data_IF_196550405095
#
_entry.id   IF_196550405095
#
_cell.length_a   1.000
_cell.length_b   1.000
_cell.length_c   1.000
_cell.angle_alpha   90.00
_cell.angle_beta   90.00
_cell.angle_gamma   90.00
#
_symmetry.space_group_name_H-M   'P 1'
#
loop_
_entity.id
_entity.type
_entity.pdbx_description
1 polymer ?
#
# COMPACT_ATOMS: atom_id res chain seq x y z
N UNK A 1 23.23 25.56 8.27
CA UNK A 1 23.13 25.10 6.85
C UNK A 1 23.04 23.31 6.75
N UNK A 2 22.30 22.70 6.46
CA UNK A 2 21.98 21.38 5.83
C UNK A 2 23.10 20.52 5.59
N UNK A 3 24.01 19.73 5.98
CA UNK A 3 24.33 19.35 4.72
C UNK A 3 24.50 17.43 4.63
N UNK A 4 24.64 16.74 3.39
CA UNK A 4 24.30 14.97 3.43
C UNK A 4 25.37 14.31 3.93
N UNK A 5 24.86 13.72 5.28
CA UNK A 5 25.76 12.91 5.94
C UNK A 5 26.32 12.10 5.72
N UNK A 6 25.30 11.35 4.81
CA UNK A 6 25.38 9.79 3.61
C UNK A 6 24.71 9.82 2.57
N UNK A 7 24.77 9.38 1.54
CA UNK A 7 23.93 9.08 0.72
C UNK A 7 24.25 6.97 0.15
N UNK A 8 23.29 6.33 -0.69
CA UNK A 8 23.19 5.32 -0.98
C UNK A 8 22.72 5.16 -1.65
N UNK A 9 22.87 4.74 -3.12
CA UNK A 9 21.97 4.17 -4.33
C UNK A 9 21.85 2.44 -4.40
N UNK A 10 20.90 2.37 -4.57
CA UNK A 10 20.51 0.64 -4.27
C UNK A 10 20.02 0.56 -5.53
N UNK A 11 20.17 -0.81 -6.19
CA UNK A 11 20.12 -1.16 -7.31
C UNK A 11 20.52 -1.91 -8.12
N UNK A 12 20.40 -2.56 -9.82
CA UNK A 12 21.35 -3.04 -10.47
C UNK A 12 21.37 -2.97 -11.76
N UNK A 13 21.33 -3.60 -12.96
CA UNK A 13 20.88 -3.36 -13.98
C UNK A 13 19.22 -3.35 -14.67
N UNK A 14 18.57 -3.11 -13.78
CA UNK A 14 17.47 -2.67 -14.35
C UNK A 14 16.73 -1.86 -14.04
N UNK A 15 15.52 -1.62 -13.55
CA UNK A 15 14.90 -0.61 -13.28
C UNK A 15 14.24 -1.20 -11.73
N UNK A 16 14.37 -0.10 -10.85
CA UNK A 16 14.04 0.05 -9.68
C UNK A 16 12.71 1.47 -9.29
N UNK A 17 12.02 0.70 -8.63
CA UNK A 17 10.65 1.92 -8.59
C UNK A 17 10.59 1.92 -7.13
N UNK A 18 10.42 3.22 -6.53
CA UNK A 18 9.94 3.42 -5.26
C UNK A 18 8.93 3.47 -4.29
N UNK A 19 9.06 2.67 -3.22
CA UNK A 19 8.28 2.76 -2.35
C UNK A 19 8.43 3.53 -1.63
N UNK A 20 8.29 3.14 -0.12
CA UNK A 20 9.05 3.89 1.14
C UNK A 20 10.25 3.82 2.06
N UNK A 21 10.36 4.69 2.94
CA UNK A 21 11.38 4.09 3.82
C UNK A 21 11.17 4.73 5.11
N UNK A 22 11.26 4.00 6.54
CA UNK A 22 10.94 3.95 7.81
C UNK A 22 12.17 3.63 8.47
N UNK A 23 11.94 4.82 9.50
CA UNK A 23 13.49 4.21 10.16
C UNK A 23 12.86 3.54 11.55
N UNK A 24 14.45 2.47 11.95
CA UNK A 24 14.18 1.36 12.68
C UNK A 24 14.91 1.60 13.73
N UNK A 25 15.25 0.96 14.82
CA UNK A 25 16.02 0.90 15.88
C UNK A 25 17.31 0.72 15.18
N UNK A 26 18.51 1.22 14.92
CA UNK A 26 19.53 1.11 14.72
C UNK A 26 19.78 1.52 13.02
N UNK A 27 18.85 1.87 12.02
CA UNK A 27 19.28 2.37 10.96
C UNK A 27 17.57 2.20 10.15
N UNK A 28 17.54 2.21 8.85
CA UNK A 28 16.47 2.18 7.62
C UNK A 28 15.63 1.05 7.50
N UNK A 29 14.26 0.90 7.05
CA UNK A 29 14.16 -0.35 6.19
C UNK A 29 13.56 0.67 4.91
N UNK A 30 13.39 -0.05 3.65
CA UNK A 30 12.78 0.54 2.65
C UNK A 30 12.56 -0.40 1.27
N UNK A 31 11.40 -0.63 0.76
CA UNK A 31 10.89 -1.09 -0.18
C UNK A 31 10.23 -0.31 -1.32
N UNK A 32 9.97 -1.44 -2.42
CA UNK A 32 10.13 -0.87 -3.87
C UNK A 32 9.13 -2.29 -4.55
N UNK A 33 9.97 -1.77 -6.16
CA UNK A 33 10.27 -2.98 -6.96
C UNK A 33 10.87 -2.87 -7.69
N UNK A 34 11.46 -3.96 -8.12
CA UNK A 34 12.73 -4.23 -9.06
C UNK A 34 12.96 -5.11 -10.14
N UNK A 35 13.57 -4.98 -11.41
CA UNK A 35 13.46 -6.22 -12.32
C UNK A 35 14.80 -6.53 -12.33
N UNK A 36 15.87 -6.10 -11.57
CA UNK A 36 17.54 -6.34 -11.67
C UNK A 36 17.48 -7.48 -11.44
N UNK A 37 18.71 -8.20 -12.43
CA UNK A 37 19.37 -9.56 -12.15
C UNK A 37 20.30 -8.91 -11.39
N UNK A 38 21.19 -8.31 -11.08
CA UNK A 38 22.38 -8.01 -10.47
C UNK A 38 22.24 -7.09 -9.67
N UNK A 39 23.94 -6.16 -9.02
CA UNK A 39 23.83 -5.13 -8.04
C UNK A 39 23.55 -5.63 -7.29
N UNK A 40 22.84 -4.89 -6.23
CA UNK A 40 21.85 -5.05 -4.62
C UNK A 40 20.85 -6.09 -4.85
N UNK A 41 20.44 -6.43 -5.71
CA UNK A 41 19.25 -7.67 -6.28
C UNK A 41 19.96 -8.70 -7.13
N UNK A 42 19.52 -9.70 -7.48
CA UNK A 42 19.56 -11.09 -8.28
C UNK A 42 18.45 -12.08 -8.52
N UNK A 43 17.70 -11.19 -9.27
CA UNK A 43 16.55 -12.00 -9.77
C UNK A 43 16.65 -12.71 -10.67
N UNK A 44 16.30 -14.14 -11.29
CA UNK A 44 16.12 -14.72 -12.88
C UNK A 44 16.10 -13.86 -13.76
N UNK A 45 16.73 -14.55 -14.78
CA UNK A 45 16.73 -13.95 -16.04
C UNK A 45 14.93 -13.88 -16.68
N UNK A 46 14.67 -12.86 -17.28
CA UNK A 46 13.62 -12.86 -17.44
C UNK A 46 12.20 -12.71 -16.71
N UNK A 47 12.23 -12.37 -15.55
CA UNK A 47 11.40 -12.67 -14.62
C UNK A 47 10.76 -11.01 -14.50
N UNK A 48 9.48 -10.46 -14.05
CA UNK A 48 9.10 -9.39 -14.19
C UNK A 48 9.48 -8.25 -12.77
N UNK A 49 8.93 -7.34 -12.75
CA UNK A 49 9.56 -6.91 -11.47
C UNK A 49 8.42 -7.31 -9.97
N UNK A 50 9.95 -7.81 -9.29
CA UNK A 50 9.52 -8.64 -7.39
C UNK A 50 9.53 -6.71 -6.75
N UNK A 51 8.98 -7.26 -5.71
CA UNK A 51 8.87 -6.38 -4.46
C UNK A 51 10.26 -6.84 -4.13
N UNK A 52 10.82 -5.49 -3.65
CA UNK A 52 12.14 -5.70 -2.81
C UNK A 52 11.52 -5.11 -1.23
N UNK A 53 12.72 -5.04 -0.25
CA UNK A 53 12.84 -4.99 1.14
C UNK A 53 14.52 -4.56 1.19
N UNK A 54 14.65 -4.17 1.77
CA UNK A 54 16.26 -3.17 1.95
C UNK A 54 15.90 -2.54 3.20
N UNK A 55 17.08 -3.26 4.41
CA UNK A 55 17.55 -2.87 5.48
C UNK A 55 19.03 -2.86 5.38
N UNK A 56 19.09 -1.14 6.31
CA UNK A 56 19.83 -0.65 6.29
C UNK A 56 21.01 -0.06 7.95
N UNK A 57 22.02 -0.04 7.86
CA UNK A 57 22.47 0.54 9.36
C UNK A 57 22.04 2.08 9.02
N UNK A 58 22.55 2.30 10.46
CA UNK A 58 22.56 3.98 10.46
C UNK A 58 23.18 4.99 9.63
N UNK A 59 24.57 4.18 8.91
CA UNK A 59 25.33 4.93 8.01
C UNK A 59 25.14 4.55 6.79
N UNK A 60 23.86 3.98 6.68
CA UNK A 60 23.44 3.58 4.71
C UNK A 60 24.20 2.07 4.13
N UNK A 61 24.99 1.47 5.43
CA UNK A 61 25.04 0.06 4.96
C UNK A 61 24.10 -0.89 4.81
N UNK A 62 24.35 -1.49 3.55
CA UNK A 62 23.07 -2.50 3.37
C UNK A 62 23.41 -3.82 5.15
N UNK A 63 22.28 -4.06 5.53
CA UNK A 63 22.10 -5.11 6.42
C UNK A 63 21.76 -5.92 6.02
N UNK A 64 21.18 -6.65 5.15
CA UNK A 64 20.29 -7.40 3.83
C UNK A 64 19.15 -6.71 3.10
N UNK A 65 19.35 -7.29 1.93
CA UNK A 65 18.19 -7.23 0.67
C UNK A 65 17.39 -8.64 0.67
N UNK A 66 16.37 -8.10 0.46
CA UNK A 66 15.45 -9.54 0.15
C UNK A 66 14.75 -8.86 -1.25
N UNK A 67 13.86 -9.72 -2.02
CA UNK A 67 13.15 -9.79 -2.91
C UNK A 67 12.04 -10.80 -2.93
N UNK A 68 10.70 -10.49 -3.58
CA UNK A 68 9.60 -10.91 -3.03
C UNK A 68 8.51 -11.18 -4.30
N UNK A 69 7.99 -12.31 -4.96
CA UNK A 69 7.64 -11.93 -5.53
C UNK A 69 7.16 -13.95 -6.06
N UNK A 70 6.57 -13.26 -8.10
CA UNK A 70 6.46 -15.27 -8.96
C UNK A 70 6.82 -15.06 -9.77
N UNK A 71 6.09 -15.31 -10.61
CA UNK A 71 6.24 -15.36 -12.00
C UNK A 71 5.72 -13.82 -13.01
N UNK A 72 4.69 -12.96 -12.18
CA UNK A 72 4.21 -11.76 -12.62
C UNK A 72 4.88 -10.66 -12.20
N UNK A 73 4.14 -9.40 -11.93
CA UNK A 73 4.17 -7.93 -11.02
C UNK A 73 3.90 -7.69 -10.31
N UNK A 74 5.07 -7.82 -9.28
CA UNK A 74 4.94 -7.33 -7.84
C UNK A 74 5.54 -6.10 -7.54
N UNK A 75 4.87 -5.15 -6.35
CA UNK A 75 5.92 -4.60 -5.59
C UNK A 75 5.14 -4.18 -4.27
N UNK A 76 5.95 -2.94 -3.61
CA UNK A 76 5.92 -2.49 -2.62
C UNK A 76 5.62 -1.19 -2.17
N UNK A 77 4.65 -0.62 -1.96
CA UNK A 77 4.12 1.06 -2.10
C UNK A 77 4.44 1.31 -0.62
N UNK A 78 4.21 0.74 0.35
CA UNK A 78 4.52 1.17 1.77
C UNK A 78 4.75 -0.04 2.94
N UNK A 79 5.30 0.34 3.71
CA UNK A 79 6.05 -0.46 4.64
C UNK A 79 6.32 -0.20 6.46
N UNK A 80 5.85 -1.11 7.45
CA UNK A 80 6.10 -0.41 8.93
C UNK A 80 7.19 -1.29 9.41
N UNK A 81 7.80 -0.69 10.05
CA UNK A 81 8.56 -1.34 10.91
C UNK A 81 7.56 -2.27 11.64
N UNK A 82 8.02 -3.57 12.40
CA UNK A 82 7.44 -3.83 13.55
C UNK A 82 7.41 -4.22 15.10
N UNK A 83 7.29 -4.67 16.09
CA UNK A 83 7.79 -4.84 17.60
C UNK A 83 8.51 -5.63 17.49
N UNK A 84 8.11 -6.87 16.79
CA UNK A 84 9.40 -7.94 16.87
C UNK A 84 10.55 -7.53 15.87
N UNK A 85 10.81 -6.51 15.46
CA UNK A 85 11.83 -6.36 14.88
C UNK A 85 11.96 -6.42 13.24
N UNK A 86 10.87 -7.19 13.04
CA UNK A 86 10.72 -7.38 11.43
C UNK A 86 9.68 -6.26 10.76
N UNK A 87 9.06 -6.10 9.88
CA UNK A 87 8.18 -5.66 9.03
C UNK A 87 6.60 -5.80 8.58
N UNK A 88 6.12 -4.92 8.08
CA UNK A 88 4.59 -5.61 7.39
C UNK A 88 5.03 -4.45 6.38
N UNK A 89 4.88 -5.40 5.11
CA UNK A 89 4.61 -4.66 3.58
C UNK A 89 3.28 -4.34 2.83
N UNK A 90 2.74 -3.53 2.07
CA UNK A 90 1.95 -3.47 1.64
C UNK A 90 2.14 -3.16 0.06
N UNK A 91 1.41 -3.49 -1.11
CA UNK A 91 1.43 -3.22 -2.72
C UNK A 91 0.78 -3.89 -3.53
N UNK A 92 0.93 -4.59 -4.56
CA UNK A 92 0.17 -5.04 -5.29
C UNK A 92 0.65 -6.32 -5.80
N UNK A 93 -0.07 -7.68 -6.29
CA UNK A 93 0.75 -8.87 -7.11
C UNK A 93 -0.25 -9.04 -8.11
N UNK A 94 0.62 -9.97 -9.14
CA UNK A 94 0.06 -10.47 -10.50
C UNK A 94 -0.06 -11.55 -10.64
N UNK A 95 0.59 -12.37 -9.47
CA UNK A 95 1.61 -13.76 -9.69
C UNK A 95 0.33 -14.63 -8.69
N UNK A 96 0.39 -16.18 -9.17
CA UNK A 96 -0.37 -16.96 -9.02
C UNK A 96 0.51 -18.04 -8.16
N UNK A 97 1.79 -17.73 -7.98
CA UNK A 97 3.28 -18.65 -7.97
C UNK A 97 4.31 -17.63 -7.01
N UNK A 98 5.54 -18.72 -6.37
CA UNK A 98 6.60 -17.90 -5.97
C UNK A 98 5.94 -17.75 -4.58
N UNK A 99 6.55 -16.41 -4.03
CA UNK A 99 5.88 -15.73 -2.51
C UNK A 99 4.24 -15.80 -2.58
N UNK A 100 3.50 -15.71 -3.92
CA UNK A 100 2.35 -15.14 -3.77
C UNK A 100 1.54 -16.36 -3.68
N UNK A 101 0.15 -16.47 -2.61
CA UNK A 101 -0.61 -16.65 -3.14
C UNK A 101 -1.93 -16.76 -2.23
N UNK A 102 -3.12 -17.23 -2.86
CA UNK A 102 -4.34 -16.48 -2.78
C UNK A 102 -5.04 -15.51 -3.59
N UNK A 103 -3.97 -15.00 -5.00
CA UNK A 103 -4.58 -13.90 -5.70
C UNK A 103 -6.08 -14.35 -6.32
N UNK A 104 -6.44 -13.74 -6.59
CA UNK A 104 -8.38 -13.76 -6.50
C UNK A 104 -8.15 -13.47 -8.82
N UNK A 105 -7.41 -12.74 -9.03
CA UNK A 105 -7.76 -12.22 -10.54
C UNK A 105 -6.81 -11.51 -11.37
N UNK A 106 -6.90 -10.34 -11.74
CA UNK A 106 -6.21 -9.39 -12.33
C UNK A 106 -4.65 -8.74 -11.68
N UNK A 107 -5.26 -8.14 -10.86
CA UNK A 107 -4.26 -7.41 -9.70
C UNK A 107 -5.04 -7.58 -8.12
N UNK A 108 -4.24 -8.08 -7.38
CA UNK A 108 -4.46 -8.04 -5.75
C UNK A 108 -3.73 -7.13 -4.63
N UNK A 109 -4.35 -6.15 -3.74
CA UNK A 109 -3.75 -6.09 -2.73
C UNK A 109 -2.71 -7.40 -2.03
N UNK A 110 -1.38 -6.50 -1.94
CA UNK A 110 -0.40 -7.98 -1.17
C UNK A 110 -0.14 -7.24 -0.45
N UNK A 111 0.14 -7.96 1.14
CA UNK A 111 0.20 -7.73 2.58
C UNK A 111 1.40 -8.75 2.39
N UNK A 112 2.35 -8.67 2.72
CA UNK A 112 3.69 -9.22 3.51
C UNK A 112 4.20 -8.81 4.83
N UNK A 113 3.65 -10.24 5.96
CA UNK A 113 4.46 -9.82 6.88
C UNK A 113 6.25 -10.36 6.96
N UNK A 114 7.13 -10.09 7.86
CA UNK A 114 8.45 -10.42 7.36
C UNK A 114 8.80 -10.38 8.57
N UNK A 115 9.68 -10.74 8.80
CA UNK A 115 10.59 -10.86 10.53
C UNK A 115 11.83 -10.01 10.10
N UNK A 116 12.34 -10.33 11.52
CA UNK A 116 13.84 -9.28 11.29
C UNK A 116 14.54 -9.79 10.43
N UNK A 117 15.08 -10.46 10.18
CA UNK A 117 15.94 -11.31 8.37
C UNK A 117 15.36 -10.79 7.50
N UNK A 118 14.02 -10.64 7.47
CA UNK A 118 13.33 -10.68 5.95
C UNK A 118 12.46 -12.12 5.93
N UNK A 119 12.38 -12.99 6.23
CA UNK A 119 11.75 -14.56 5.94
C UNK A 119 10.14 -14.05 6.06
N UNK A 120 9.62 -14.23 5.63
CA UNK A 120 7.89 -14.16 5.29
C UNK A 120 7.58 -15.03 5.89
N UNK A 121 6.17 -14.45 7.05
CA UNK A 121 5.85 -14.65 8.15
C UNK A 121 4.54 -15.41 7.86
N UNK A 122 4.21 -14.30 7.40
CA UNK A 122 2.92 -14.43 6.45
C UNK A 122 2.29 -13.24 5.06
N UNK A 123 1.77 -13.94 4.37
CA UNK A 123 1.09 -13.32 2.90
C UNK A 123 0.22 -13.42 3.06
N UNK A 124 -0.71 -12.21 2.37
CA UNK A 124 -2.02 -12.29 1.72
C UNK A 124 -1.77 -11.77 0.71
N UNK A 125 -2.94 -11.91 -0.64
CA UNK A 125 -3.72 -11.22 -1.40
C UNK A 125 -5.33 -10.61 -0.93
N UNK A 126 -5.58 -9.43 -0.77
CA UNK A 126 -7.27 -9.14 -0.51
C UNK A 126 -7.51 -8.27 -1.79
N UNK A 127 -8.62 -8.91 -2.39
CA UNK A 127 -9.19 -8.21 -3.72
C UNK A 127 -9.99 -8.86 -4.29
N UNK A 128 -10.91 -8.86 -5.40
CA UNK A 128 -11.58 -9.86 -5.97
C UNK A 128 -11.00 -9.85 -7.60
N UNK A 129 -11.71 -9.71 -9.23
CA UNK A 129 -10.94 -10.45 -10.26
C UNK A 129 -10.73 -9.55 -10.96
N UNK A 130 -10.96 -8.49 -10.68
CA UNK A 130 -10.49 -6.91 -11.31
C UNK A 130 -9.25 -6.61 -10.49
N UNK A 131 -8.13 -5.35 -10.96
CA UNK A 131 -7.54 -4.87 -10.48
C UNK A 131 -7.97 -4.07 -9.01
N UNK A 132 -7.03 -4.49 -7.88
CA UNK A 132 -7.63 -3.92 -6.51
C UNK A 132 -5.93 -3.83 -6.04
N UNK A 133 -5.75 -2.28 -5.61
CA UNK A 133 -3.97 -2.01 -5.70
C UNK A 133 -3.80 -1.40 -4.23
N UNK A 134 -2.21 -1.94 -3.32
CA UNK A 134 -2.46 -1.39 -2.07
C UNK A 134 -2.08 -0.25 -1.87
N UNK A 135 -1.82 1.23 -1.26
CA UNK A 135 -1.22 1.98 -1.59
C UNK A 135 -0.53 2.18 -0.02
N UNK A 136 -1.27 2.26 1.48
CA UNK A 136 -0.71 2.34 2.59
C UNK A 136 -0.89 1.79 3.73
N UNK A 137 -0.44 1.54 4.75
CA UNK A 137 -0.75 0.86 5.71
C UNK A 137 -0.33 1.36 7.03
N UNK A 138 -0.77 1.49 8.11
CA UNK A 138 -0.76 2.08 9.27
C UNK A 138 -1.15 0.88 10.65
N UNK A 139 -0.56 0.98 11.66
CA UNK A 139 -0.70 -0.12 12.78
C UNK A 139 -1.60 0.51 13.65
N UNK A 140 -2.47 -0.04 13.96
CA UNK A 140 -3.58 0.02 14.83
C UNK A 140 -3.61 -0.63 16.25
N UNK A 141 -4.57 -0.83 16.86
CA UNK A 141 -4.39 -1.31 18.43
C UNK A 141 -4.71 -2.82 18.72
N UNK A 142 -5.51 -2.86 17.08
CA UNK A 142 -5.83 -4.29 16.80
C UNK A 142 -5.44 -5.12 15.36
N UNK A 143 -3.86 -4.70 14.91
CA UNK A 143 -3.37 -5.18 13.99
C UNK A 143 -3.02 -3.76 13.15
N UNK A 144 -3.60 -3.72 11.92
CA UNK A 144 -3.43 -2.69 10.91
C UNK A 144 -4.56 -2.58 10.13
N UNK A 145 -4.44 -1.23 9.31
CA UNK A 145 -5.16 -0.56 8.47
C UNK A 145 -4.36 -0.46 7.48
N UNK A 146 -4.81 -0.89 6.32
CA UNK A 146 -4.76 -0.20 5.02
C UNK A 146 -5.66 0.78 4.06
N UNK A 147 -5.23 1.25 3.18
CA UNK A 147 -6.11 1.69 1.98
C UNK A 147 -5.47 1.36 0.82
N UNK A 148 -6.53 0.95 0.01
CA UNK A 148 -6.46 0.39 -1.41
C UNK A 148 -7.24 1.52 -2.56
N UNK A 149 -6.76 0.85 -3.57
CA UNK A 149 -8.09 1.26 -4.36
C UNK A 149 -8.43 0.40 -5.17
N UNK A 150 -9.54 0.36 -5.09
CA UNK A 150 -10.29 -1.43 -5.43
C UNK A 150 -11.21 -1.07 -6.32
N UNK A 151 -11.39 -2.02 -7.63
CA UNK A 151 -12.20 -2.12 -8.57
C UNK A 151 -13.32 -3.35 -8.58
N UNK A 152 -12.80 -4.30 -7.78
CA UNK A 152 -13.46 -5.62 -7.96
C UNK A 152 -14.87 -5.09 -6.90
N UNK A 153 -15.71 -5.71 -7.22
CA UNK A 153 -17.11 -6.57 -6.68
C UNK A 153 -17.52 -7.75 -6.04
N UNK A 154 -16.38 -8.43 -6.19
CA UNK A 154 -16.77 -9.99 -5.58
C UNK A 154 -15.43 -10.20 -4.92
N UNK A 155 -15.21 -12.06 -4.65
CA UNK A 155 -14.20 -11.91 -3.76
C UNK A 155 -13.94 -11.48 -2.16
N UNK A 156 -12.73 -10.62 -2.01
CA UNK A 156 -13.53 -10.20 -0.32
C UNK A 156 -14.47 -9.16 -0.55
N UNK A 157 -14.45 -7.99 -1.49
CA UNK A 157 -15.29 -7.19 -2.13
C UNK A 157 -16.91 -7.51 -2.09
N UNK A 158 -17.21 -8.85 -2.29
CA UNK A 158 -18.49 -9.21 -2.35
C UNK A 158 -19.93 -8.45 -1.82
N UNK A 159 -19.93 -8.06 -0.71
CA UNK A 159 -20.34 -7.47 -0.14
C UNK A 159 -20.93 -6.10 0.47
N UNK A 160 -19.43 -5.15 -0.69
CA UNK A 160 -19.13 -3.55 -0.48
C UNK A 160 -19.75 -3.50 -2.11
N UNK A 161 -20.00 -2.27 -1.85
CA UNK A 161 -20.50 -1.31 -2.87
C UNK A 161 -19.55 -0.57 -3.68
N UNK A 162 -18.87 -1.26 -5.28
CA UNK A 162 -17.69 -0.28 -5.92
C UNK A 162 -18.85 0.54 -7.14
N UNK A 163 -18.35 1.95 -6.80
CA UNK A 163 -20.11 2.85 -7.50
C UNK A 163 -19.14 2.88 -9.15
N UNK A 164 -17.90 3.18 -9.17
CA UNK A 164 -16.73 3.69 -10.04
C UNK A 164 -16.03 2.70 -10.78
N UNK A 165 -14.86 2.85 -11.48
CA UNK A 165 -14.20 1.93 -11.90
C UNK A 165 -12.88 1.46 -10.60
N UNK A 166 -12.55 2.35 -9.84
CA UNK A 166 -11.85 2.40 -8.76
C UNK A 166 -12.40 3.28 -7.69
N UNK A 167 -12.96 2.47 -6.41
CA UNK A 167 -13.31 3.55 -5.26
C UNK A 167 -12.08 3.13 -4.10
N UNK A 168 -11.84 4.28 -3.42
CA UNK A 168 -11.00 3.93 -2.13
C UNK A 168 -11.59 2.95 -1.23
N UNK A 169 -10.73 1.99 -0.97
CA UNK A 169 -10.73 0.79 -0.08
C UNK A 169 -10.19 0.44 1.11
N UNK A 170 -10.94 0.77 2.68
CA UNK A 170 -10.53 1.15 3.80
C UNK A 170 -10.48 -0.24 4.63
N UNK A 171 -9.39 -1.03 4.73
CA UNK A 171 -9.56 -2.26 5.43
C UNK A 171 -8.81 -2.08 7.22
N UNK A 172 -9.63 -2.66 8.13
CA UNK A 172 -8.32 -3.55 8.89
C UNK A 172 -8.80 -4.75 9.19
N UNK A 173 -6.99 -4.90 9.27
CA UNK A 173 -6.72 -6.45 9.39
C UNK A 173 -6.45 -6.39 10.82
N UNK A 174 -6.19 -7.76 11.82
CA UNK A 174 -5.77 -8.49 12.69
C UNK A 174 -4.24 -8.53 12.52
N UNK A 175 -3.43 -8.88 13.31
CA UNK A 175 -1.67 -9.14 13.25
C UNK A 175 -1.93 -10.48 12.66
N UNK A 176 -2.60 -11.06 12.10
CA UNK A 176 -2.84 -12.38 10.95
C UNK A 176 -3.42 -12.55 10.06
N UNK A 177 -3.76 -10.85 9.78
CA UNK A 177 -3.85 -10.27 8.20
C UNK A 177 -5.41 -10.80 8.24
N UNK A 178 -6.12 -11.02 9.33
CA UNK A 178 -7.49 -11.64 8.73
C UNK A 178 -8.29 -10.14 8.98
N UNK A 179 -9.46 -9.74 7.82
CA UNK A 179 -10.41 -8.77 7.99
C UNK A 179 -11.06 -8.88 8.89
N UNK A 180 -10.60 -7.68 10.01
CA UNK A 180 -11.91 -7.24 10.80
C UNK A 180 -12.88 -6.06 10.49
N UNK A 181 -12.65 -5.30 9.34
CA UNK A 181 -13.50 -4.24 9.21
C UNK A 181 -12.91 -4.01 7.75
N UNK A 182 -13.75 -4.15 6.57
CA UNK A 182 -13.82 -3.37 5.17
C UNK A 182 -14.85 -2.32 5.24
N UNK A 183 -14.49 -1.33 3.96
CA UNK A 183 -15.84 -0.50 3.28
C UNK A 183 -14.97 0.23 2.58
N UNK A 184 -15.64 0.49 1.19
CA UNK A 184 -15.36 1.12 -0.23
C UNK A 184 -16.12 2.64 0.10
N UNK A 185 -15.41 3.63 -0.59
CA UNK A 185 -16.04 4.82 -0.24
C UNK A 185 -16.06 5.06 -1.49
N UNK A 186 -16.71 6.22 -2.69
CA UNK A 186 -16.19 6.50 -4.03
C UNK A 186 -17.56 7.31 -4.35
N UNK A 187 -17.25 7.28 -5.60
CA UNK A 187 -18.62 7.82 -6.38
C UNK A 187 -18.51 7.23 -7.87
N UNK A 188 -19.04 7.87 -9.03
CA UNK A 188 -19.14 7.33 -10.22
C UNK A 188 -17.85 7.18 -10.92
N UNK A 189 -16.81 7.67 -10.57
CA UNK A 189 -15.54 7.73 -11.29
C UNK A 189 -14.15 7.23 -10.23
N UNK A 190 -13.34 7.50 -10.04
CA UNK A 190 -12.36 7.10 -9.71
C UNK A 190 -11.74 7.87 -8.80
N UNK A 191 -11.56 6.95 -7.59
CA UNK A 191 -11.27 7.70 -5.98
C UNK A 191 -10.27 6.70 -5.79
N UNK A 192 -8.95 7.01 -5.47
CA UNK A 192 -7.62 6.27 -5.26
C UNK A 192 -7.03 6.85 -4.08
N UNK A 193 -6.97 5.80 -3.28
CA UNK A 193 -6.64 6.14 -1.55
C UNK A 193 -4.88 6.13 -1.43
N UNK A 194 -4.51 7.48 -1.20
CA UNK A 194 -2.87 7.17 -1.09
C UNK A 194 -2.68 8.08 -0.63
N UNK A 195 -3.44 7.83 1.11
CA UNK A 195 -2.91 8.61 2.16
C UNK A 195 -3.97 7.83 2.94
N UNK A 196 -3.10 7.65 4.24
CA UNK A 196 -4.03 7.18 5.80
C UNK A 196 -3.38 7.30 7.20
N UNK A 197 -4.33 7.65 8.12
CA UNK A 197 -3.67 8.00 9.29
C UNK A 197 -4.85 7.25 10.27
N UNK A 198 -4.23 6.45 11.48
CA UNK A 198 -5.32 6.10 12.89
C UNK A 198 -5.23 6.79 13.25
N UNK A 199 -6.49 7.23 14.41
CA UNK A 199 -6.30 8.04 15.33
C UNK A 199 -6.49 7.04 16.86
N UNK A 200 -5.91 6.98 17.36
CA UNK A 200 -5.41 6.28 18.60
C UNK A 200 -6.49 6.75 19.67
N UNK A 201 -6.86 7.79 19.87
CA UNK A 201 -7.60 8.47 20.75
C UNK A 201 -9.66 8.75 20.96
N UNK A 202 -9.87 8.08 19.24
CA UNK A 202 -11.24 8.05 18.92
C UNK A 202 -11.60 6.93 17.88
N UNK A 203 -10.13 5.73 17.77
CA UNK A 203 -10.10 5.20 17.05
C UNK A 203 -10.91 5.38 15.24
N UNK A 204 -10.95 6.40 14.67
CA UNK A 204 -10.95 6.93 13.57
C UNK A 204 -9.64 6.63 12.68
N UNK A 205 -10.53 6.39 11.68
CA UNK A 205 -9.83 6.34 10.44
C UNK A 205 -9.47 8.41 9.49
N UNK A 206 -8.70 8.58 8.94
CA UNK A 206 -8.25 9.17 8.46
C UNK A 206 -7.74 8.99 6.63
N UNK A 207 -8.19 9.03 5.60
CA UNK A 207 -8.06 8.76 4.46
C UNK A 207 -7.83 9.81 3.53
N UNK A 208 -7.30 10.24 2.40
CA UNK A 208 -7.07 11.42 1.23
C UNK A 208 -6.58 10.28 -0.06
N UNK A 209 -7.67 10.92 -0.90
CA UNK A 209 -7.49 10.06 -2.38
C UNK A 209 -7.71 11.32 -3.36
N UNK A 210 -7.08 11.11 -4.66
CA UNK A 210 -7.43 11.87 -5.30
C UNK A 210 -8.91 11.33 -6.14
N UNK A 211 -9.87 12.54 -6.57
CA UNK A 211 -11.16 11.71 -6.94
C UNK A 211 -11.58 12.88 -8.19
N UNK A 212 -12.65 12.48 -8.91
CA UNK A 212 -12.73 12.31 -10.47
C UNK A 212 -14.39 12.84 -10.39
N UNK A 213 -14.78 12.21 -9.42
CA UNK A 213 -16.34 12.03 -8.65
C UNK A 213 -16.41 13.54 -7.97
N UNK A 214 -18.49 13.98 -8.52
CA UNK A 214 -19.08 15.28 -8.13
C UNK A 214 -20.61 14.06 -7.43
N UNK A 215 -20.25 12.91 -7.50
CA UNK A 215 -21.73 12.27 -6.54
C UNK A 215 -21.35 11.05 -6.11
N UNK A 216 -21.74 10.27 -5.19
CA UNK A 216 -21.64 8.95 -4.37
C UNK A 216 -21.35 9.79 -2.95
N UNK A 217 -20.34 9.52 -2.10
CA UNK A 217 -20.07 10.12 -1.05
C UNK A 217 -19.15 11.34 -1.62
N UNK A 218 -19.19 11.55 -2.42
CA UNK A 218 -18.25 13.38 -3.05
C UNK A 218 -19.11 14.30 -3.49
N UNK A 219 -19.24 15.38 -2.74
CA UNK A 219 -19.89 16.29 -3.27
C UNK A 219 -18.77 17.27 -3.23
N UNK A 220 -19.25 18.55 -3.79
CA UNK A 220 -18.26 20.04 -4.16
C UNK A 220 -17.03 19.29 -5.09
N UNK A 221 -16.82 18.97 -5.98
CA UNK A 221 -15.43 18.62 -6.57
C UNK A 221 -15.70 20.12 -7.37
N UNK A 222 -14.65 20.62 -7.78
CA UNK A 222 -14.74 21.86 -8.27
C UNK A 222 -13.64 22.07 -9.95
N UNK A 223 -13.33 20.51 -10.16
CA UNK A 223 -12.82 20.66 -11.30
C UNK A 223 -12.26 19.10 -12.15
N UNK A 224 -11.49 19.55 -12.63
CA UNK A 224 -10.33 17.75 -12.82
C UNK A 224 -10.55 17.08 -11.93
N UNK A 225 -9.56 16.92 -11.36
CA UNK A 225 -9.25 15.67 -10.26
C UNK A 225 -9.01 17.06 -8.86
N UNK A 226 -9.59 16.74 -7.81
CA UNK A 226 -9.72 17.53 -6.67
C UNK A 226 -9.00 16.29 -5.14
N UNK A 227 -8.18 16.54 -4.44
CA UNK A 227 -8.21 16.37 -3.17
C UNK A 227 -9.32 15.83 -2.64
N UNK A 228 -9.50 14.83 -2.09
CA UNK A 228 -10.60 14.64 -1.42
C UNK A 228 -10.26 13.78 -0.13
N UNK A 229 -10.60 14.48 1.29
CA UNK A 229 -10.25 14.09 2.55
C UNK A 229 -11.48 13.52 3.35
N UNK A 230 -11.60 12.40 4.00
CA UNK A 230 -12.23 11.74 5.05
C UNK A 230 -12.13 11.41 6.12
N UNK A 231 -12.75 11.80 7.09
CA UNK A 231 -12.85 11.24 9.05
C UNK A 231 -13.94 9.82 8.69
N UNK A 232 -13.36 8.66 8.44
CA UNK A 232 -14.65 7.69 9.30
C UNK A 232 -14.53 7.08 10.67
N UNK A 233 -15.75 6.95 11.45
CA UNK A 233 -15.57 6.53 12.88
C UNK A 233 -15.14 5.19 12.96
N UNK A 234 -15.09 4.47 13.98
CA UNK A 234 -14.75 3.33 14.34
C UNK A 234 -15.67 2.09 13.71
N UNK A 235 -16.65 2.22 13.24
CA UNK A 235 -17.29 1.95 12.19
C UNK A 235 -17.80 1.62 10.88
N UNK A 236 -16.78 2.85 10.41
CA UNK A 236 -16.94 3.09 9.15
C UNK A 236 -17.47 4.09 8.52
N UNK A 237 -18.84 5.20 9.71
CA UNK A 237 -19.50 5.90 9.16
C UNK A 237 -18.55 7.30 8.78
N UNK A 238 -18.60 8.02 7.73
CA UNK A 238 -18.31 9.31 7.29
C UNK A 238 -18.69 10.46 8.32
N UNK A 239 -17.84 10.40 9.19
CA UNK A 239 -17.88 11.95 10.21
C UNK A 239 -17.41 13.26 9.81
N UNK A 240 -16.51 13.20 8.79
CA UNK A 240 -16.11 14.25 7.78
C UNK A 240 -15.52 14.13 6.75
N UNK A 241 -15.95 14.98 5.48
CA UNK A 241 -15.41 15.07 3.90
C UNK A 241 -14.87 16.49 3.89
N UNK A 242 -14.28 16.04 3.17
CA UNK A 242 -13.88 17.65 2.32
C UNK A 242 -13.06 17.15 0.96
N UNK A 243 -12.97 18.19 -0.21
CA UNK A 243 -13.36 18.24 -1.21
C UNK A 243 -11.90 19.65 -1.39
N UNK A 244 -10.51 19.48 -1.84
CA UNK A 244 -10.03 20.26 -1.86
C UNK A 244 -9.37 20.29 -3.17
N UNK A 245 -9.25 21.68 -3.82
CA UNK A 245 -8.72 22.21 -4.87
C UNK A 245 -9.67 22.79 -5.52
N UNK A 246 -9.34 22.83 -7.45
CA UNK A 246 -9.93 24.26 -7.89
C UNK A 246 -10.65 24.10 -9.18
N UNK A 247 -9.70 24.84 -10.50
CA UNK A 247 -10.27 24.78 -11.73
C UNK A 247 -9.39 23.30 -12.25
N UNK A 248 -8.67 22.97 -12.02
CA UNK A 248 -7.27 22.44 -12.31
C UNK A 248 -7.17 20.99 -11.80
N UNK A 249 -6.21 19.72 -11.92
CA UNK A 249 -5.68 19.02 -11.28
C UNK A 249 -4.80 19.79 -10.50
N UNK A 250 -5.44 18.10 -9.10
CA UNK A 250 -4.54 18.44 -7.79
C UNK A 250 -4.08 17.45 -7.26
N UNK A 251 -2.93 16.53 -7.64
CA UNK A 251 -2.44 15.45 -6.57
C UNK A 251 -2.18 15.61 -5.43
N UNK A 252 -2.83 13.98 -5.25
CA UNK A 252 -1.91 13.53 -3.42
C UNK A 252 -0.91 12.85 -4.09
N UNK A 253 0.41 13.10 -2.86
CA UNK A 253 1.47 12.42 -3.28
C UNK A 253 2.02 12.33 -1.77
#
# INVERSE_FOLDING_TARGET
QACIEWQKTIGGSGEEDRGAIKTIPGGYITCGSTNSINGDFHLPVNHDFDAYVVKLDNKGHIIWTHTYGGSGYEDFNDILPTSDGGFIAIGSATSDDGDVTGHHGDEDVWVVKGDAQGKIQWQKCYGGIKEDHGNFIVQTPSGYAFCAGAASADGDLKHLTVHGFLDAWIVKISLSGKILFQQTYGGSDDEDANGLCFNTTDNSIFFACATLSNDGDIINNHGDVDAWVVKVDATGNIILKKTLGGSGEEEIS
#
